data_IF_817400828187
#
_entry.id   IF_817400828187
#
_cell.length_a   1.000
_cell.length_b   1.000
_cell.length_c   1.000
_cell.angle_alpha   90.00
_cell.angle_beta   90.00
_cell.angle_gamma   90.00
#
_symmetry.space_group_name_H-M   'P 1'
#
loop_
_entity.id
_entity.type
_entity.pdbx_description
1 polymer ?
#
# COMPACT_ATOMS: atom_id res chain seq x y z
N UNK A 1 -26.11 4.73 8.46
CA UNK A 1 -25.88 4.36 7.27
C UNK A 1 -24.75 3.11 7.21
N UNK A 2 -24.53 1.97 6.91
CA UNK A 2 -23.92 0.89 7.26
C UNK A 2 -22.56 2.11 6.39
N UNK A 3 -21.29 1.15 7.10
CA UNK A 3 -20.28 2.21 5.99
C UNK A 3 -20.12 0.94 5.10
N UNK A 4 -20.46 1.35 3.79
CA UNK A 4 -19.41 0.48 2.76
C UNK A 4 -18.06 0.87 2.97
N UNK A 5 -18.11 -0.44 3.00
CA UNK A 5 -16.21 -0.96 2.83
C UNK A 5 -16.24 -1.16 1.06
N UNK A 6 -15.96 -0.04 0.61
CA UNK A 6 -15.48 0.33 -0.88
C UNK A 6 -14.85 -0.30 -0.74
N UNK A 7 -14.79 -1.69 -1.61
CA UNK A 7 -13.52 -2.63 -2.23
C UNK A 7 -12.67 -1.86 -3.14
N UNK A 8 -12.69 -0.74 -2.93
CA UNK A 8 -11.67 -0.05 -3.93
C UNK A 8 -10.47 -0.18 -3.34
N UNK A 9 -9.21 -1.55 -4.11
CA UNK A 9 -8.27 -1.78 -3.63
C UNK A 9 -7.54 -0.37 -3.92
N UNK A 10 -6.52 -0.45 -2.39
CA UNK A 10 -5.68 0.77 -2.06
C UNK A 10 -5.14 0.40 -3.54
N UNK A 11 -4.81 2.37 -3.77
CA UNK A 11 -3.86 2.65 -4.93
C UNK A 11 -2.57 3.09 -3.98
N UNK A 12 -1.22 2.25 -5.12
CA UNK A 12 0.07 2.56 -4.69
C UNK A 12 0.11 3.61 -4.18
N UNK A 13 0.92 3.58 -2.98
CA UNK A 13 1.09 5.13 -2.09
C UNK A 13 2.61 5.48 -2.49
N UNK A 14 2.85 4.99 -4.17
CA UNK A 14 4.37 5.75 -4.09
C UNK A 14 4.16 6.80 -5.45
N UNK A 15 5.10 7.72 -4.90
CA UNK A 15 4.52 8.86 -5.95
C UNK A 15 5.12 8.66 -7.47
N UNK A 16 3.52 8.76 -8.11
CA UNK A 16 3.81 8.48 -9.46
C UNK A 16 3.64 7.18 -10.40
N UNK A 17 2.97 6.58 -9.24
CA UNK A 17 2.22 4.81 -9.36
C UNK A 17 1.07 5.11 -9.21
N UNK A 18 0.17 4.37 -10.03
CA UNK A 18 -1.39 4.40 -9.97
C UNK A 18 -1.91 2.84 -10.14
N UNK A 19 -0.87 2.09 -9.71
CA UNK A 19 -1.09 0.61 -9.57
C UNK A 19 -1.98 0.53 -8.87
N UNK A 20 -2.57 -1.07 -8.60
CA UNK A 20 -3.48 -1.16 -7.20
C UNK A 20 -2.13 -1.67 -6.02
N UNK A 21 -2.23 -1.39 -4.62
CA UNK A 21 -1.48 -1.72 -3.99
C UNK A 21 -1.76 -3.35 -3.61
N UNK A 22 -1.04 -3.61 -3.20
CA UNK A 22 -1.07 -5.48 -2.77
C UNK A 22 -0.18 -5.69 -1.35
N UNK A 23 0.18 -4.32 -0.55
CA UNK A 23 0.89 -4.76 0.34
C UNK A 23 1.24 -3.28 1.19
N UNK A 24 1.43 -3.51 2.59
CA UNK A 24 1.79 -2.72 3.30
C UNK A 24 3.54 -2.86 4.23
N UNK A 25 4.28 -1.73 3.90
CA UNK A 25 5.47 -2.12 4.23
C UNK A 25 6.08 -1.07 5.40
N UNK A 26 6.84 -1.31 5.94
CA UNK A 26 7.81 -0.35 6.80
C UNK A 26 8.59 0.49 6.37
N UNK A 27 8.21 1.67 5.92
CA UNK A 27 9.38 2.85 5.23
C UNK A 27 10.25 3.07 6.49
N UNK A 28 11.54 3.23 6.43
CA UNK A 28 12.22 3.28 7.64
C UNK A 28 12.04 5.46 7.97
N UNK A 29 11.93 6.29 7.43
CA UNK A 29 11.54 7.73 7.12
C UNK A 29 9.94 8.01 7.37
N UNK A 30 9.02 7.01 6.73
CA UNK A 30 7.35 7.72 6.25
C UNK A 30 6.92 6.67 7.76
N UNK A 31 7.31 5.69 8.28
CA UNK A 31 6.56 4.72 9.09
C UNK A 31 5.47 3.56 7.80
N UNK A 32 4.62 3.58 8.24
CA UNK A 32 3.88 2.44 7.53
C UNK A 32 3.37 2.93 6.03
N UNK A 33 3.53 2.57 5.11
CA UNK A 33 2.95 2.80 3.53
C UNK A 33 2.33 1.29 3.19
N UNK A 34 1.63 1.38 1.79
CA UNK A 34 0.31 0.68 1.47
C UNK A 34 1.05 0.75 0.06
N UNK A 35 1.61 -0.21 -0.75
CA UNK A 35 2.01 0.14 -1.90
C UNK A 35 1.50 -1.25 -2.91
N UNK A 36 2.26 -1.67 -4.34
CA UNK A 36 1.81 -2.29 -5.01
C UNK A 36 3.57 -3.39 -4.44
N UNK A 37 3.60 -4.65 -5.26
CA UNK A 37 4.13 -5.12 -4.88
C UNK A 37 5.64 -5.09 -5.65
N UNK A 38 6.11 -4.23 -6.73
CA UNK A 38 6.58 -3.29 -7.62
C UNK A 38 7.52 -2.13 -6.53
N UNK A 39 6.87 -1.20 -5.62
CA UNK A 39 6.82 -0.44 -4.99
C UNK A 39 7.20 -0.38 -3.50
N UNK A 40 7.60 -2.03 -3.43
CA UNK A 40 8.20 -2.74 -1.95
C UNK A 40 9.47 -2.32 -1.65
N UNK A 41 10.42 -1.61 -3.09
CA UNK A 41 11.39 -0.95 -3.34
C UNK A 41 12.80 -1.70 -2.24
N UNK A 42 12.29 -3.01 -1.66
CA UNK A 42 13.31 -4.00 -0.68
C UNK A 42 13.12 -3.70 0.66
N UNK A 43 11.78 -2.82 1.14
CA UNK A 43 11.27 -2.51 2.26
C UNK A 43 10.59 -3.40 2.83
N UNK A 44 10.57 -3.62 4.23
CA UNK A 44 9.86 -4.98 5.16
C UNK A 44 8.33 -4.60 4.90
N UNK A 45 8.13 -5.93 4.23
CA UNK A 45 6.92 -6.49 4.35
C UNK A 45 6.26 -6.58 5.63
N UNK A 46 5.18 -6.02 5.81
CA UNK A 46 4.42 -6.33 7.21
C UNK A 46 3.03 -6.50 7.03
N UNK A 47 2.53 -6.73 6.37
CA UNK A 47 1.10 -7.49 6.08
C UNK A 47 0.77 -7.24 4.31
N UNK A 48 -0.05 -8.17 3.63
CA UNK A 48 -0.73 -7.84 2.51
C UNK A 48 -2.20 -7.14 2.66
N UNK A 49 -2.37 -6.74 1.49
CA UNK A 49 -4.12 -5.83 1.98
C UNK A 49 -5.13 -6.38 1.61
#
# INVERSE_FOLDING_TARGET
MSAQTDHSNPICGALGCHETADVVIRHPKHGKRTVCDNCTGGHVVIRHV
#
